data_IF_029944924761
#
_entry.id   IF_029944924761
#
_cell.length_a   1.000
_cell.length_b   1.000
_cell.length_c   1.000
_cell.angle_alpha   90.00
_cell.angle_beta   90.00
_cell.angle_gamma   90.00
#
_symmetry.space_group_name_H-M   'P 1'
#
loop_
_entity.id
_entity.type
_entity.pdbx_description
1 polymer ?
#
# COMPACT_ATOMS: atom_id res chain seq x y z
N UNK A 1 13.70 -2.40 -7.73
CA UNK A 1 12.30 -2.83 -8.56
C UNK A 1 11.56 -4.05 -8.06
N UNK A 2 11.81 -5.00 -7.00
CA UNK A 2 11.03 -5.91 -7.24
C UNK A 2 9.54 -5.91 -6.73
N UNK A 3 10.07 -4.62 -5.32
CA UNK A 3 8.46 -4.23 -5.08
C UNK A 3 7.41 -3.10 -6.07
N UNK A 4 7.69 -2.77 -6.53
CA UNK A 4 6.90 -2.13 -7.70
C UNK A 4 6.44 -3.21 -8.54
N UNK A 5 7.31 -4.12 -9.19
CA UNK A 5 6.78 -5.54 -10.15
C UNK A 5 5.72 -6.01 -9.25
N UNK A 6 5.84 -6.59 -7.82
CA UNK A 6 4.87 -7.06 -7.17
C UNK A 6 3.60 -6.62 -6.64
N UNK A 7 3.54 -4.94 -6.64
CA UNK A 7 2.35 -4.02 -6.14
C UNK A 7 1.58 -4.30 -8.05
N UNK A 8 0.55 -4.51 -7.69
CA UNK A 8 -0.89 -5.25 -8.89
C UNK A 8 -1.61 -4.02 -8.07
N UNK A 9 -1.36 -2.50 -7.81
CA UNK A 9 -2.02 -1.75 -8.06
C UNK A 9 -1.57 -0.05 -8.79
N UNK A 10 -2.31 0.64 -8.36
CA UNK A 10 -1.65 1.90 -8.85
C UNK A 10 -2.55 3.34 -7.28
N UNK A 11 -1.29 3.52 -7.11
CA UNK A 11 -1.44 4.47 -5.47
C UNK A 11 -0.89 5.24 -5.34
N UNK A 12 -1.15 6.97 -5.30
CA UNK A 12 -0.32 7.72 -5.30
C UNK A 12 1.10 8.13 -6.23
N UNK A 13 1.67 8.06 -5.95
CA UNK A 13 2.98 8.14 -7.01
C UNK A 13 3.74 6.91 -7.59
N UNK A 14 3.03 5.61 -7.31
CA UNK A 14 2.94 4.25 -7.52
C UNK A 14 2.04 4.45 -8.97
N UNK A 15 1.91 4.38 -10.37
CA UNK A 15 1.46 4.30 -11.28
C UNK A 15 1.63 3.17 -12.29
N UNK A 16 0.47 2.39 -11.95
CA UNK A 16 1.17 1.30 -13.38
C UNK A 16 -0.27 1.25 -14.33
N UNK A 17 -0.08 1.59 -15.61
CA UNK A 17 -0.41 1.20 -17.13
C UNK A 17 -1.27 -0.08 -17.04
N UNK A 18 -1.08 -1.15 -16.26
CA UNK A 18 -1.38 -2.16 -16.12
C UNK A 18 -2.50 -2.93 -15.06
N UNK A 19 -2.28 -1.39 -14.01
CA UNK A 19 -3.52 -1.93 -12.89
C UNK A 19 -3.31 -0.19 -12.74
N UNK A 20 -4.61 0.08 -13.41
CA UNK A 20 -4.62 1.78 -13.48
C UNK A 20 -5.54 2.13 -11.86
N UNK A 21 -6.06 0.96 -11.17
CA UNK A 21 -7.05 1.62 -10.06
C UNK A 21 -6.23 1.48 -8.77
N UNK A 22 -6.79 1.83 -8.16
CA UNK A 22 -6.15 2.14 -6.29
C UNK A 22 -7.35 0.37 -5.89
N UNK A 23 -6.51 -0.46 -5.26
CA UNK A 23 -7.13 -1.60 -4.97
C UNK A 23 -6.89 -2.09 -2.94
N UNK A 24 -7.80 -1.13 -2.34
CA UNK A 24 -7.92 -1.13 -0.74
C UNK A 24 -8.32 -2.41 -0.11
N UNK A 25 -8.48 -3.12 -1.16
CA UNK A 25 -8.97 -4.88 -0.21
C UNK A 25 -8.05 -5.86 -0.28
N UNK A 26 -7.09 -5.25 -1.23
CA UNK A 26 -5.64 -6.33 -1.47
C UNK A 26 -4.22 -5.80 -1.28
N UNK A 27 -4.18 -4.55 -1.23
CA UNK A 27 -2.98 -3.25 -1.20
C UNK A 27 -3.48 -2.02 -0.22
N UNK A 28 -3.96 -1.99 0.60
CA UNK A 28 -4.13 -1.19 1.76
C UNK A 28 -3.20 -2.13 3.29
N UNK A 29 -1.37 -1.82 2.43
CA UNK A 29 -0.73 -2.48 3.21
C UNK A 29 0.46 -2.12 3.07
N UNK A 30 1.73 -2.02 3.68
CA UNK A 30 2.85 -0.99 3.67
C UNK A 30 3.80 -2.58 3.46
N UNK A 31 4.52 -2.46 1.61
CA UNK A 31 5.32 -3.26 1.86
C UNK A 31 6.89 -2.81 2.32
N UNK A 32 7.30 -4.30 3.38
CA UNK A 32 8.45 -4.18 3.95
C UNK A 32 9.75 -5.46 2.56
N UNK A 33 10.96 -4.25 2.55
CA UNK A 33 12.07 -4.90 1.80
C UNK A 33 13.17 -5.25 2.32
N UNK A 34 13.03 -6.68 2.24
CA UNK A 34 14.50 -7.15 3.53
C UNK A 34 15.70 -7.65 2.43
N UNK A 35 16.64 -7.14 2.54
CA UNK A 35 18.13 -7.83 1.61
C UNK A 35 18.37 -9.45 2.70
N UNK A 36 18.47 -10.17 1.83
CA UNK A 36 18.52 -11.35 2.28
C UNK A 36 19.24 -12.45 1.77
N UNK A 37 20.45 -13.22 1.59
CA UNK A 37 21.28 -14.05 0.55
C UNK A 37 20.86 -13.31 -0.73
N UNK A 38 21.53 -12.18 -1.32
CA UNK A 38 21.39 -11.74 -2.58
C UNK A 38 20.38 -11.54 -3.10
N UNK A 39 19.26 -11.71 -2.40
CA UNK A 39 17.41 -11.16 -2.81
C UNK A 39 17.25 -10.56 -1.80
N UNK A 40 15.81 -10.05 -2.86
CA UNK A 40 14.87 -9.61 -2.52
C UNK A 40 13.73 -9.79 -1.67
N UNK A 41 13.18 -10.23 -0.56
CA UNK A 41 12.36 -10.73 0.28
C UNK A 41 11.36 -9.17 0.67
N UNK A 42 9.93 -9.86 0.26
CA UNK A 42 8.77 -8.58 0.15
C UNK A 42 8.26 -9.85 1.20
N UNK A 43 7.98 -8.81 2.59
CA UNK A 43 6.32 -8.81 3.21
C UNK A 43 5.66 -7.19 3.57
N UNK A 44 4.69 -7.83 3.96
CA UNK A 44 3.45 -6.59 4.16
C UNK A 44 2.96 -6.59 5.54
N UNK A 45 2.69 -5.64 5.71
CA UNK A 45 1.89 -4.98 7.12
C UNK A 45 0.72 -4.26 6.67
N UNK A 46 0.21 -4.38 7.61
CA UNK A 46 -0.88 -3.69 7.60
C UNK A 46 -1.52 -2.28 7.84
N UNK A 47 -1.99 -1.59 7.21
CA UNK A 47 -2.00 -0.11 7.43
C UNK A 47 -2.53 -0.13 8.80
N UNK A 48 -2.08 1.39 9.81
CA UNK A 48 -3.00 1.15 11.35
C UNK A 48 -3.97 2.07 10.96
N UNK A 49 -5.30 2.06 10.38
CA UNK A 49 -6.10 3.03 10.40
C UNK A 49 -6.64 3.36 11.95
N UNK A 50 -6.49 3.02 13.04
CA UNK A 50 -7.41 3.43 13.99
C UNK A 50 -6.00 4.71 14.91
N UNK A 51 -6.90 5.75 15.35
CA UNK A 51 -6.76 7.20 15.91
C UNK A 51 -5.97 6.63 16.94
N UNK A 52 -5.64 7.74 17.87
CA UNK A 52 -4.53 7.60 19.06
C UNK A 52 -5.58 7.44 20.05
N UNK A 53 -6.74 8.17 20.36
CA UNK A 53 -7.96 8.43 21.14
C UNK A 53 -9.33 8.51 19.67
N UNK A 54 -10.71 8.37 21.25
CA UNK A 54 -11.62 8.86 20.39
C UNK A 54 -11.78 10.64 19.82
N UNK A 55 -11.43 11.17 20.11
CA UNK A 55 -11.57 12.79 19.91
C UNK A 55 -12.02 12.48 18.50
N UNK A 56 -11.75 11.71 17.87
CA UNK A 56 -11.33 12.10 16.11
C UNK A 56 -11.94 10.42 15.51
N UNK A 57 -13.06 10.62 14.82
CA UNK A 57 -13.76 9.81 13.88
C UNK A 57 -12.51 9.31 13.04
N UNK A 58 -12.04 8.15 12.68
CA UNK A 58 -11.40 7.51 11.59
C UNK A 58 -11.83 7.84 10.39
N UNK A 59 -11.03 8.42 9.49
CA UNK A 59 -11.37 9.01 7.94
C UNK A 59 -11.33 7.39 7.26
N UNK A 60 -12.74 6.93 6.58
CA UNK A 60 -12.49 5.71 5.72
C UNK A 60 -11.55 6.21 4.25
N UNK A 61 -10.97 4.83 3.89
CA UNK A 61 -10.51 4.99 2.83
C UNK A 61 -11.41 5.75 1.57
N UNK A 62 -11.36 6.69 0.80
CA UNK A 62 -11.94 7.53 -0.42
C UNK A 62 -11.53 7.64 -1.33
N UNK A 63 -11.57 7.50 -2.71
CA UNK A 63 -10.64 7.76 -4.14
C UNK A 63 -10.66 8.91 -4.30
N UNK A 64 -8.66 9.41 -4.31
CA UNK A 64 -8.57 10.74 -4.37
C UNK A 64 -8.69 11.46 -5.78
N UNK A 65 -9.91 12.33 -6.00
CA UNK A 65 -10.13 12.91 -7.24
C UNK A 65 -9.82 14.78 -7.40
N UNK A 66 -9.13 15.02 -8.08
CA UNK A 66 -8.57 16.19 -8.22
C UNK A 66 -9.46 17.51 -8.53
#
# INVERSE_FOLDING_TARGET
MHSAEARKESRGAHAREDFTKREDGEWMKHTLGYWEDEKVRLEYRPVHMDTLDDELETFPPKARVY
#
